data_IF_606170591147
#
_entry.id   IF_606170591147
#
_cell.length_a   1.000
_cell.length_b   1.000
_cell.length_c   1.000
_cell.angle_alpha   90.00
_cell.angle_beta   90.00
_cell.angle_gamma   90.00
#
_symmetry.space_group_name_H-M   'P 1'
#
loop_
_entity.id
_entity.type
_entity.pdbx_description
1 polymer ?
#
# COMPACT_ATOMS: atom_id res chain seq x y z
N UNK A 1 -0.59 -6.54 -30.59
CA UNK A 1 -0.20 -6.63 -29.32
C UNK A 1 -1.90 -6.51 -28.59
N UNK A 2 -1.82 -7.30 -27.64
CA UNK A 2 -3.62 -6.88 -26.77
C UNK A 2 -3.39 -5.58 -26.08
N UNK A 3 -4.86 -5.55 -26.54
CA UNK A 3 -5.39 -3.88 -26.34
C UNK A 3 -6.60 -4.24 -24.95
N UNK A 4 -6.87 -4.07 -24.26
CA UNK A 4 -7.95 -3.41 -23.24
C UNK A 4 -8.91 -2.18 -23.22
N UNK A 5 -10.00 -2.68 -23.58
CA UNK A 5 -10.83 -1.15 -23.88
C UNK A 5 -11.90 -1.12 -21.98
N UNK A 6 -11.62 -0.35 -21.31
CA UNK A 6 -12.88 -0.70 -20.44
C UNK A 6 -14.25 0.67 -20.54
N UNK A 7 -15.29 -0.19 -20.67
CA UNK A 7 -16.48 0.67 -21.43
C UNK A 7 -17.25 0.66 -20.17
N UNK A 8 -18.51 2.12 -20.09
CA UNK A 8 -19.59 2.38 -19.29
C UNK A 8 -18.48 2.86 -17.61
N UNK A 9 -17.16 2.95 -18.02
CA UNK A 9 -16.59 3.67 -16.58
C UNK A 9 -17.25 4.56 -15.59
N UNK A 10 -17.29 4.02 -14.58
CA UNK A 10 -18.11 5.21 -13.53
C UNK A 10 -17.23 5.95 -13.46
N UNK A 11 -18.38 7.18 -13.41
CA UNK A 11 -17.41 8.52 -12.96
C UNK A 11 -16.67 8.87 -12.02
N UNK A 12 -16.69 8.43 -11.16
CA UNK A 12 -16.10 8.50 -9.70
C UNK A 12 -14.85 7.66 -9.72
N UNK A 13 -14.49 6.68 -10.59
CA UNK A 13 -13.77 5.81 -10.84
C UNK A 13 -12.65 6.55 -11.77
N UNK A 14 -12.76 7.02 -12.82
CA UNK A 14 -12.54 7.63 -14.02
C UNK A 14 -11.49 8.92 -13.04
N UNK A 15 -12.54 9.69 -12.15
CA UNK A 15 -11.77 10.78 -11.84
C UNK A 15 -10.96 10.50 -10.64
N UNK A 16 -10.95 9.31 -9.87
CA UNK A 16 -9.94 8.53 -9.05
C UNK A 16 -8.52 8.07 -9.88
N UNK A 17 -9.19 7.84 -10.98
CA UNK A 17 -7.67 7.50 -11.98
C UNK A 17 -7.13 8.34 -12.57
N UNK A 18 -7.89 9.83 -13.13
CA UNK A 18 -7.54 10.79 -13.52
C UNK A 18 -6.81 11.90 -12.56
N UNK A 19 -7.08 11.79 -11.50
CA UNK A 19 -6.59 12.60 -10.40
C UNK A 19 -5.04 11.72 -9.78
N UNK A 20 -5.01 10.34 -9.83
CA UNK A 20 -3.80 9.89 -9.35
C UNK A 20 -2.63 9.90 -10.90
N UNK A 21 -3.53 9.51 -11.90
CA UNK A 21 -2.45 9.81 -12.95
C UNK A 21 -1.46 11.12 -13.44
N UNK A 22 -2.32 12.21 -12.51
CA UNK A 22 -1.79 13.83 -12.74
C UNK A 22 -1.00 13.92 -11.32
N UNK A 23 -1.20 13.79 -10.48
CA UNK A 23 0.02 13.31 -9.45
C UNK A 23 1.08 12.43 -9.84
N UNK A 24 1.05 11.37 -10.23
CA UNK A 24 2.27 10.75 -11.08
C UNK A 24 3.04 10.97 -11.97
N UNK A 25 2.57 12.49 -12.80
CA UNK A 25 2.61 12.37 -13.97
C UNK A 25 2.74 11.79 -14.95
N UNK A 26 1.82 10.62 -15.15
CA UNK A 26 1.70 9.60 -16.29
C UNK A 26 0.27 9.85 -16.96
N UNK A 27 -0.02 8.94 -17.90
CA UNK A 27 -1.01 9.23 -18.91
C UNK A 27 -2.04 7.62 -18.28
N UNK A 28 -3.38 8.21 -18.35
CA UNK A 28 -4.93 7.31 -17.46
C UNK A 28 -4.63 6.35 -17.80
N UNK A 29 -4.08 5.33 -19.19
CA UNK A 29 -3.93 4.24 -19.64
C UNK A 29 -2.64 3.45 -18.54
N UNK A 30 -1.54 4.27 -18.42
CA UNK A 30 -0.45 4.04 -17.59
C UNK A 30 -0.89 3.51 -16.42
N UNK A 31 -1.37 4.39 -15.76
CA UNK A 31 -2.00 4.41 -14.24
C UNK A 31 -3.11 3.51 -14.19
N UNK A 32 -4.13 3.11 -14.98
CA UNK A 32 -4.79 1.97 -15.37
C UNK A 32 -4.22 0.63 -15.34
N UNK A 33 -3.29 0.74 -15.95
CA UNK A 33 -2.16 -0.52 -15.96
C UNK A 33 -1.42 -1.19 -14.56
N UNK A 34 -0.96 0.01 -14.00
CA UNK A 34 -0.93 -0.07 -12.64
C UNK A 34 -1.38 -0.20 -11.52
N UNK A 35 -2.87 0.48 -11.43
CA UNK A 35 -4.12 0.04 -10.80
C UNK A 35 -4.53 -1.75 -11.03
N UNK A 36 -4.76 -2.37 -12.31
CA UNK A 36 -4.92 -3.72 -12.47
C UNK A 36 -3.53 -4.63 -12.13
N UNK A 37 -2.37 -4.24 -11.95
CA UNK A 37 -1.22 -4.78 -11.95
C UNK A 37 -1.11 -5.39 -10.22
N UNK A 38 -1.64 -3.67 -9.32
CA UNK A 38 -1.91 -3.78 -8.13
C UNK A 38 -2.74 -4.95 -7.58
N UNK A 39 -4.20 -4.67 -8.10
CA UNK A 39 -4.93 -5.40 -7.92
C UNK A 39 -4.49 -6.92 -8.05
N UNK A 40 -4.40 -7.17 -9.33
CA UNK A 40 -3.58 -8.95 -9.41
C UNK A 40 -2.64 -9.30 -8.33
N UNK A 41 -1.55 -8.21 -8.02
CA UNK A 41 -0.81 -8.73 -7.01
C UNK A 41 -1.24 -8.86 -5.68
N UNK A 42 -2.10 -8.33 -5.53
CA UNK A 42 -3.04 -7.91 -4.06
C UNK A 42 -3.73 -9.03 -3.83
N UNK A 43 -4.19 -9.42 -5.00
CA UNK A 43 -5.48 -11.25 -4.78
C UNK A 43 -4.07 -12.24 -4.13
N UNK A 44 -3.18 -12.00 -4.05
CA UNK A 44 -2.02 -13.05 -3.97
C UNK A 44 -1.74 -12.69 -1.90
N UNK A 45 -3.43 -13.56 -1.57
CA UNK A 45 -3.43 -13.27 -0.16
C UNK A 45 -2.18 -14.46 0.53
N UNK A 46 -1.78 -14.71 -0.29
CA UNK A 46 -0.31 -15.40 0.77
C UNK A 46 1.17 -14.23 1.07
N UNK A 47 0.95 -12.74 0.33
CA UNK A 47 1.84 -12.16 0.49
C UNK A 47 1.61 -11.27 2.05
N UNK A 48 0.23 -11.49 2.30
CA UNK A 48 0.43 -11.00 3.53
C UNK A 48 -0.10 -11.93 4.64
N UNK A 49 -0.34 -12.64 4.13
CA UNK A 49 0.23 -14.35 5.17
C UNK A 49 1.68 -14.53 5.57
N UNK A 50 2.43 -14.58 4.62
CA UNK A 50 4.15 -14.26 4.77
C UNK A 50 4.34 -13.36 5.42
N UNK A 51 4.12 -11.70 5.23
CA UNK A 51 4.71 -10.66 5.81
C UNK A 51 3.47 -11.23 7.58
N UNK A 52 2.71 -11.75 7.68
CA UNK A 52 1.87 -11.92 9.12
C UNK A 52 3.09 -13.01 10.20
N UNK A 53 3.25 -14.03 9.07
CA UNK A 53 4.22 -15.27 9.75
C UNK A 53 5.57 -14.66 10.24
N UNK A 54 6.31 -14.00 8.97
CA UNK A 54 7.52 -13.24 9.37
C UNK A 54 7.48 -12.59 10.68
N UNK A 55 6.38 -11.59 11.03
CA UNK A 55 6.33 -10.65 11.91
C UNK A 55 6.31 -11.69 13.34
N UNK A 56 5.20 -12.89 13.41
CA UNK A 56 4.99 -14.19 14.08
C UNK A 56 6.47 -14.64 14.87
N UNK A 57 7.27 -15.20 13.50
CA UNK A 57 8.74 -15.88 13.73
C UNK A 57 10.13 -14.95 14.18
N UNK A 58 9.52 -13.62 13.82
CA UNK A 58 10.50 -12.47 14.35
C UNK A 58 10.58 -12.37 15.94
N UNK A 59 8.82 -12.46 16.19
CA UNK A 59 8.44 -11.83 17.76
C UNK A 59 8.46 -13.08 18.46
N UNK A 60 8.49 -14.45 17.68
CA UNK A 60 9.25 -15.68 18.78
C UNK A 60 10.87 -16.31 18.79
N UNK A 61 11.43 -15.21 17.71
CA UNK A 61 12.72 -15.50 17.83
C UNK A 61 13.44 -14.08 18.82
N UNK A 62 12.93 -13.22 18.95
CA UNK A 62 13.70 -11.98 19.37
C UNK A 62 12.77 -12.03 20.66
N UNK A 63 11.43 -12.31 20.88
CA UNK A 63 10.79 -11.82 21.75
C UNK A 63 10.44 -10.63 21.76
N UNK A 64 9.22 -10.24 22.66
CA UNK A 64 9.01 -8.77 22.63
C UNK A 64 10.01 -7.64 23.59
N UNK A 65 10.44 -7.31 22.98
CA UNK A 65 11.00 -6.16 23.53
C UNK A 65 10.21 -4.83 23.88
N UNK A 66 10.91 -5.43 25.41
CA UNK A 66 10.21 -4.17 26.31
C UNK A 66 11.06 -2.72 25.78
N UNK A 67 10.39 -2.15 26.13
CA UNK A 67 10.90 -0.42 25.50
C UNK A 67 11.73 -0.01 26.83
N UNK A 68 13.13 0.49 26.77
CA UNK A 68 13.67 1.02 27.80
C UNK A 68 13.63 1.70 28.08
N UNK A 69 12.50 2.76 27.92
CA UNK A 69 12.12 3.99 27.72
C UNK A 69 10.53 3.83 28.12
N UNK A 70 9.48 4.80 29.23
CA UNK A 70 8.20 4.84 28.80
C UNK A 70 8.04 5.29 27.74
N UNK A 71 7.07 4.70 26.85
CA UNK A 71 6.44 5.37 25.83
C UNK A 71 5.92 6.77 25.56
N UNK A 72 5.47 7.32 26.70
CA UNK A 72 5.45 8.72 26.66
C UNK A 72 6.16 9.57 26.42
N UNK A 73 7.73 9.46 26.58
CA UNK A 73 8.64 9.88 25.89
C UNK A 73 8.64 10.02 24.15
N UNK A 74 8.28 9.09 23.63
CA UNK A 74 7.94 8.78 22.22
C UNK A 74 7.42 9.51 21.16
N UNK A 75 6.31 10.72 22.16
CA UNK A 75 4.80 11.36 21.98
C UNK A 75 5.88 12.81 21.66
N UNK A 76 6.90 13.10 22.91
CA UNK A 76 7.69 14.75 22.69
C UNK A 76 8.31 14.55 21.74
N UNK A 77 9.19 13.98 20.74
CA UNK A 77 10.28 14.54 20.09
C UNK A 77 9.47 14.87 19.15
N UNK A 78 8.35 14.88 18.86
CA UNK A 78 7.85 15.71 17.36
C UNK A 78 6.93 17.17 18.04
N UNK A 79 7.06 17.16 19.47
CA UNK A 79 6.76 18.41 19.81
C UNK A 79 7.27 19.96 20.13
N UNK A 80 8.39 19.80 19.98
CA UNK A 80 9.80 20.84 20.17
C UNK A 80 10.30 21.34 18.87
N UNK A 81 8.86 21.27 17.44
CA UNK A 81 9.84 21.91 15.96
C UNK A 81 8.49 22.45 16.00
#
# INVERSE_FOLDING_TARGET
MPSLQIRNLPDDLYQALAWRAEQSHRSLAQEALIALRRATESTDSGRREQILEKIRLDIATTGIRTLSFPPERMLREDRDR
#
